data_IF_288100300163
#
_entry.id   IF_288100300163
#
_cell.length_a   1.000
_cell.length_b   1.000
_cell.length_c   1.000
_cell.angle_alpha   90.00
_cell.angle_beta   90.00
_cell.angle_gamma   90.00
#
_symmetry.space_group_name_H-M   'P 1'
#
loop_
_entity.id
_entity.type
_entity.pdbx_description
1 polymer ?
#
# COMPACT_ATOMS: atom_id res chain seq x y z
N UNK A 1 4.81 -2.75 44.29
CA UNK A 1 3.79 -3.17 42.73
C UNK A 1 3.35 -4.50 42.73
N UNK A 2 2.20 -5.10 42.11
CA UNK A 2 1.87 -6.36 41.83
C UNK A 2 2.01 -6.33 40.34
N UNK A 3 2.98 -7.06 40.04
CA UNK A 3 2.97 -7.70 38.37
C UNK A 3 1.71 -8.11 37.95
N UNK A 4 0.56 -7.93 37.11
CA UNK A 4 -0.08 -8.60 36.78
C UNK A 4 0.44 -9.55 35.93
N UNK A 5 0.69 -10.94 36.64
CA UNK A 5 0.70 -11.75 35.41
C UNK A 5 -0.40 -12.10 34.87
N UNK A 6 -0.31 -12.41 33.24
CA UNK A 6 -1.80 -12.34 32.64
C UNK A 6 -1.64 -13.88 32.04
N UNK A 7 -2.03 -14.94 32.78
CA UNK A 7 -1.58 -15.97 32.86
C UNK A 7 -2.66 -16.91 31.31
N UNK A 8 -3.23 -16.53 30.66
CA UNK A 8 -4.16 -17.25 29.59
C UNK A 8 -4.28 -16.44 27.88
N UNK A 9 -3.64 -15.96 27.95
CA UNK A 9 -2.91 -15.20 26.93
C UNK A 9 -1.68 -14.95 26.11
N UNK A 10 -0.67 -16.04 26.04
CA UNK A 10 0.14 -15.98 25.05
C UNK A 10 -0.24 -15.62 23.21
N UNK A 11 -1.33 -15.04 23.28
CA UNK A 11 -0.74 -14.08 22.18
C UNK A 11 0.65 -13.46 21.92
N UNK A 12 0.96 -14.85 20.72
CA UNK A 12 2.47 -14.38 20.75
C UNK A 12 3.48 -13.73 20.46
N UNK A 13 3.50 -12.86 21.15
CA UNK A 13 4.40 -11.62 20.88
C UNK A 13 5.47 -12.06 20.17
N UNK A 14 5.96 -12.99 20.26
CA UNK A 14 7.11 -13.82 19.07
C UNK A 14 6.56 -13.89 17.93
N UNK A 15 5.16 -14.56 17.60
CA UNK A 15 4.69 -14.35 16.40
C UNK A 15 4.57 -12.87 15.55
N UNK A 16 4.26 -11.98 16.23
CA UNK A 16 4.42 -10.74 15.90
C UNK A 16 5.40 -10.46 15.74
N UNK A 17 6.56 -10.42 16.41
CA UNK A 17 8.14 -9.87 15.68
C UNK A 17 8.60 -11.19 14.77
N UNK A 18 7.67 -12.60 14.39
CA UNK A 18 8.41 -13.02 13.70
C UNK A 18 8.17 -12.77 12.38
N UNK A 19 6.83 -12.24 12.38
CA UNK A 19 6.09 -11.21 11.05
C UNK A 19 6.91 -10.06 11.03
N UNK A 20 7.25 -9.33 11.90
CA UNK A 20 8.14 -8.53 11.73
C UNK A 20 9.67 -8.53 11.26
N UNK A 21 10.32 -9.43 11.54
CA UNK A 21 11.49 -10.17 11.18
C UNK A 21 11.42 -10.47 10.07
N UNK A 22 10.38 -11.31 9.47
CA UNK A 22 10.49 -11.91 7.99
C UNK A 22 9.49 -10.70 7.26
N UNK A 23 8.97 -9.43 7.56
CA UNK A 23 8.47 -8.45 6.99
C UNK A 23 10.25 -7.81 6.48
N UNK A 24 10.91 -7.53 7.72
CA UNK A 24 12.10 -6.67 7.12
C UNK A 24 13.23 -7.53 5.97
N UNK A 25 13.07 -8.80 6.34
CA UNK A 25 13.57 -9.61 5.26
C UNK A 25 13.09 -9.29 3.88
N UNK A 26 11.86 -9.63 3.94
CA UNK A 26 11.33 -9.49 2.58
C UNK A 26 11.33 -7.41 1.83
N UNK A 27 11.46 -6.63 2.98
CA UNK A 27 11.49 -5.16 2.46
C UNK A 27 13.33 -5.22 2.38
N UNK A 28 14.04 -5.59 2.99
CA UNK A 28 15.21 -5.74 2.22
C UNK A 28 15.66 -6.62 1.11
N UNK A 29 14.88 -7.13 0.39
CA UNK A 29 14.84 -7.97 -0.95
C UNK A 29 15.27 -9.50 -0.93
N UNK A 30 15.62 -9.74 0.53
CA UNK A 30 16.03 -11.12 1.03
C UNK A 30 14.61 -12.77 1.00
N UNK A 31 13.42 -11.83 0.89
CA UNK A 31 12.32 -12.66 0.61
C UNK A 31 11.45 -11.45 -0.49
N UNK A 32 11.47 -12.34 -1.70
CA UNK A 32 10.59 -11.98 -2.99
C UNK A 32 11.63 -10.46 -3.46
N UNK A 33 12.89 -10.75 -3.81
CA UNK A 33 13.92 -9.53 -3.91
C UNK A 33 13.61 -8.66 -4.99
N UNK A 34 12.74 -9.31 -6.16
CA UNK A 34 12.06 -8.18 -6.99
C UNK A 34 10.84 -7.90 -6.99
N UNK A 35 10.11 -8.50 -5.84
CA UNK A 35 8.51 -8.25 -6.18
C UNK A 35 7.87 -8.73 -6.65
N UNK A 36 8.46 -9.78 -7.19
CA UNK A 36 7.70 -10.29 -8.43
C UNK A 36 6.55 -11.26 -7.17
N UNK A 37 6.42 -11.30 -6.26
CA UNK A 37 5.94 -12.80 -5.40
C UNK A 37 4.31 -11.80 -4.95
N UNK A 38 4.62 -10.21 -4.75
CA UNK A 38 3.82 -9.54 -4.40
C UNK A 38 2.65 -8.99 -5.69
N UNK A 39 3.40 -9.02 -6.74
CA UNK A 39 2.92 -8.59 -8.48
C UNK A 39 2.09 -9.48 -8.67
N UNK A 40 2.53 -10.67 -8.66
CA UNK A 40 1.70 -12.09 -8.87
C UNK A 40 0.19 -12.18 -8.44
N UNK A 41 0.48 -11.76 -7.19
CA UNK A 41 -0.59 -12.37 -5.95
C UNK A 41 -1.39 -11.20 -6.45
N UNK A 42 -1.09 -10.23 -6.30
CA UNK A 42 -2.21 -8.75 -6.59
C UNK A 42 -2.60 -8.93 -7.78
N UNK A 43 -2.01 -9.43 -9.23
CA UNK A 43 -2.81 -9.65 -10.28
C UNK A 43 -3.56 -10.99 -10.49
N UNK A 44 -3.58 -11.88 -9.83
CA UNK A 44 -4.54 -12.91 -9.49
C UNK A 44 -5.72 -12.42 -8.53
N UNK A 45 -5.59 -11.61 -7.73
CA UNK A 45 -6.38 -11.01 -6.77
C UNK A 45 -7.50 -10.56 -7.85
N UNK A 46 -6.79 -9.30 -8.08
CA UNK A 46 -7.77 -8.37 -9.27
C UNK A 46 -8.34 -9.43 -10.67
N UNK A 47 -7.42 -10.40 -11.47
CA UNK A 47 -8.33 -10.85 -12.27
C UNK A 47 -9.70 -11.00 -11.33
N UNK A 48 -9.67 -11.91 -10.29
CA UNK A 48 -11.35 -12.22 -9.85
C UNK A 48 -12.53 -11.29 -9.84
N UNK A 49 -11.77 -10.24 -9.48
CA UNK A 49 -12.24 -8.74 -9.31
C UNK A 49 -13.36 -8.58 -10.80
N UNK A 50 -12.04 -8.38 -11.73
CA UNK A 50 -12.55 -7.88 -13.14
C UNK A 50 -13.57 -9.38 -13.66
N UNK A 51 -13.31 -10.39 -13.41
CA UNK A 51 -14.37 -11.71 -13.79
C UNK A 51 -15.51 -11.32 -13.45
N UNK A 52 -15.97 -10.92 -12.15
CA UNK A 52 -16.84 -10.68 -11.35
C UNK A 52 -17.75 -9.67 -10.90
N UNK A 53 -17.41 -8.41 -11.73
CA UNK A 53 -18.19 -6.83 -11.60
C UNK A 53 -18.29 -6.66 -13.57
N UNK A 54 -19.40 -6.37 -13.23
CA UNK A 54 -19.93 -5.69 -14.53
C UNK A 54 -19.40 -4.20 -14.31
N UNK A 55 -18.88 -3.47 -15.77
CA UNK A 55 -18.31 -2.17 -16.02
C UNK A 55 -17.36 -2.22 -15.40
N UNK A 56 -16.05 -3.24 -14.80
CA UNK A 56 -14.99 -3.17 -14.74
C UNK A 56 -13.96 -1.92 -15.80
N UNK A 57 -13.36 -1.25 -15.63
CA UNK A 57 -12.50 -0.31 -16.31
C UNK A 57 -11.08 -0.75 -16.31
N UNK A 58 -10.34 -0.73 -15.59
CA UNK A 58 -9.14 -0.68 -15.25
C UNK A 58 -8.64 -0.62 -13.77
N UNK A 59 -7.01 -1.49 -13.53
CA UNK A 59 -6.78 -1.45 -12.15
C UNK A 59 -5.15 -0.77 -11.99
N UNK A 60 -4.92 -0.16 -10.93
CA UNK A 60 -3.43 0.33 -10.77
C UNK A 60 -3.17 -0.17 -9.39
N UNK A 61 -1.85 -0.74 -9.09
CA UNK A 61 -1.37 -1.07 -7.92
C UNK A 61 -1.25 0.86 -7.42
N UNK A 62 -1.21 0.98 -6.07
CA UNK A 62 -0.66 2.39 -5.40
C UNK A 62 0.51 2.13 -4.38
N UNK A 63 1.01 2.45 -4.03
CA UNK A 63 2.22 1.98 -2.52
C UNK A 63 3.34 1.21 -3.02
N UNK A 64 3.24 0.30 -1.94
CA UNK A 64 4.49 -0.23 -2.56
C UNK A 64 3.71 -1.85 -3.24
N UNK A 65 4.69 -2.28 -3.96
CA UNK A 65 6.24 -1.98 -4.71
C UNK A 65 6.53 -1.19 -5.75
N UNK A 66 5.11 -0.40 -6.08
CA UNK A 66 4.56 0.14 -7.22
C UNK A 66 5.11 1.53 -7.17
N UNK A 67 5.56 2.24 -6.33
CA UNK A 67 6.68 3.33 -6.25
C UNK A 67 7.96 3.31 -6.45
N UNK A 68 8.64 1.75 -6.57
CA UNK A 68 9.98 1.13 -7.14
C UNK A 68 9.85 0.89 -8.78
N UNK A 69 9.63 1.85 -9.58
CA UNK A 69 9.39 1.48 -10.69
C UNK A 69 10.95 1.15 -11.30
N UNK A 70 10.80 0.13 -12.09
CA UNK A 70 12.20 -0.66 -12.58
C UNK A 70 12.98 -0.26 -13.49
N UNK A 71 14.27 -0.17 -13.71
CA UNK A 71 14.98 -0.53 -14.99
C UNK A 71 15.48 -1.92 -15.00
N UNK A 72 15.23 -2.52 -16.21
CA UNK A 72 15.75 -4.15 -16.58
C UNK A 72 15.80 -4.89 -15.66
N UNK A 73 14.80 -5.30 -14.50
CA UNK A 73 13.96 -6.23 -13.80
C UNK A 73 14.64 -6.13 -12.79
N UNK A 74 15.69 -5.50 -12.47
CA UNK A 74 16.14 -5.16 -10.62
C UNK A 74 15.08 -4.37 -10.43
N UNK A 75 14.63 -4.79 -9.27
CA UNK A 75 13.69 -3.85 -7.94
C UNK A 75 14.60 -3.08 -7.30
N UNK A 76 14.52 -1.56 -7.52
CA UNK A 76 15.15 -0.52 -6.55
C UNK A 76 15.17 -0.60 -5.41
N UNK A 77 16.52 -1.50 -4.93
CA UNK A 77 17.03 -2.21 -4.00
C UNK A 77 17.42 -1.49 -2.78
N UNK A 78 17.24 0.45 -2.68
CA UNK A 78 17.14 1.02 -2.47
C UNK A 78 16.21 2.05 -1.79
N UNK A 79 14.93 1.88 -1.58
CA UNK A 79 14.29 3.20 -0.79
C UNK A 79 14.30 3.19 0.67
N UNK A 80 15.27 4.54 1.01
CA UNK A 80 16.21 4.82 2.04
C UNK A 80 14.68 4.85 3.23
N UNK A 81 13.45 4.85 2.36
CA UNK A 81 12.92 5.08 3.94
C UNK A 81 12.39 3.49 4.25
N UNK A 82 12.66 2.92 3.22
CA UNK A 82 12.72 1.16 3.37
C UNK A 82 13.93 0.87 4.27
N UNK A 83 15.12 1.46 4.34
CA UNK A 83 16.31 1.27 5.09
C UNK A 83 16.23 1.44 6.42
N UNK A 84 15.58 3.15 6.32
CA UNK A 84 15.45 3.32 7.78
C UNK A 84 14.49 2.83 8.55
N UNK A 85 13.00 2.97 7.87
CA UNK A 85 11.89 1.97 8.60
C UNK A 85 12.81 0.41 8.88
N UNK A 86 12.71 -0.76 8.47
CA UNK A 86 13.75 -1.32 8.49
C UNK A 86 15.00 -1.35 9.38
N UNK A 87 15.75 -0.42 9.26
CA UNK A 87 17.19 -0.50 10.16
C UNK A 87 16.66 0.31 11.54
N UNK A 88 15.57 1.22 11.54
CA UNK A 88 14.95 1.82 13.01
C UNK A 88 14.31 0.69 13.64
N UNK A 89 13.58 0.33 12.81
CA UNK A 89 12.31 -0.46 13.24
C UNK A 89 13.21 -2.06 13.96
N UNK A 90 13.69 -2.78 12.90
CA UNK A 90 14.58 -3.67 13.34
C UNK A 90 15.25 -3.51 14.20
N UNK A 91 15.83 -2.74 14.33
CA UNK A 91 16.70 -2.27 15.50
C UNK A 91 16.01 -1.78 16.83
N UNK A 92 14.92 -1.25 16.57
CA UNK A 92 13.90 -1.01 17.55
C UNK A 92 13.56 -2.61 17.89
N UNK A 93 12.92 -3.16 17.47
CA UNK A 93 12.24 -4.63 17.54
C UNK A 93 13.54 -5.36 18.22
N UNK A 94 14.40 -5.47 17.57
CA UNK A 94 15.53 -6.47 18.16
C UNK A 94 15.79 -5.90 19.73
N UNK A 95 16.26 -4.24 19.83
CA UNK A 95 15.71 -3.83 21.11
C UNK A 95 14.94 -4.16 22.08
N UNK A 96 13.73 -3.77 21.77
CA UNK A 96 12.57 -4.56 22.34
C UNK A 96 12.09 -5.97 22.82
N UNK A 97 12.90 -6.77 22.06
CA UNK A 97 12.96 -8.38 22.15
C UNK A 97 14.06 -8.39 22.70
N UNK A 98 15.21 -8.11 22.95
CA UNK A 98 16.59 -8.07 24.31
C UNK A 98 15.99 -8.24 25.48
N UNK A 99 15.01 -7.22 25.74
CA UNK A 99 14.50 -6.39 27.12
C UNK A 99 13.32 -7.41 27.55
N UNK A 100 12.55 -8.21 26.91
CA UNK A 100 11.67 -9.27 27.23
C UNK A 100 10.70 -9.28 28.12
N UNK A 101 10.41 -7.84 29.16
CA UNK A 101 9.77 -7.95 29.66
C UNK A 101 8.82 -6.28 29.47
N UNK A 102 7.38 -7.58 29.09
CA UNK A 102 6.42 -7.10 28.67
C UNK A 102 6.63 -5.63 27.46
N UNK A 103 6.35 -6.35 26.10
CA UNK A 103 5.39 -5.25 25.68
C UNK A 103 4.12 -4.96 26.16
N UNK A 104 3.87 -3.33 26.44
CA UNK A 104 2.96 -3.08 27.04
C UNK A 104 1.42 -3.07 26.28
N UNK A 105 2.01 -3.03 24.93
CA UNK A 105 0.50 -2.48 24.06
C UNK A 105 -0.71 -3.98 23.73
N UNK A 106 -0.22 -5.57 24.70
CA UNK A 106 -1.03 -6.82 24.43
C UNK A 106 -2.04 -6.21 24.71
N UNK A 107 -2.02 -5.70 25.93
CA UNK A 107 -3.53 -5.23 26.50
C UNK A 107 -4.21 -4.54 25.24
N UNK A 108 -3.68 -4.04 24.30
CA UNK A 108 -4.65 -3.17 24.00
C UNK A 108 -5.10 -4.23 22.36
N UNK A 109 -4.34 -4.90 22.17
CA UNK A 109 -4.28 -6.34 20.60
C UNK A 109 -4.99 -7.50 21.29
N UNK A 110 -5.43 -7.75 22.79
CA UNK A 110 -6.13 -8.37 23.21
C UNK A 110 -7.28 -8.56 22.63
N UNK A 111 -8.02 -7.86 21.84
CA UNK A 111 -9.26 -8.26 21.34
C UNK A 111 -8.48 -8.54 20.21
N UNK A 112 -9.53 -10.18 19.78
CA UNK A 112 -9.48 -10.98 18.57
C UNK A 112 -9.56 -9.86 17.17
N UNK A 113 -10.54 -8.91 17.71
CA UNK A 113 -10.94 -7.90 16.70
C UNK A 113 -10.11 -6.73 16.65
N UNK A 114 -8.76 -6.66 16.92
CA UNK A 114 -8.09 -5.16 16.83
C UNK A 114 -7.88 -4.54 15.62
N UNK A 115 -8.32 -3.36 15.64
CA UNK A 115 -7.20 -2.44 14.38
C UNK A 115 -7.01 -1.22 14.75
N UNK A 116 -5.94 -0.81 14.05
CA UNK A 116 -4.84 0.01 14.42
C UNK A 116 -5.60 1.72 14.72
N UNK A 117 -7.12 1.96 14.66
CA UNK A 117 -7.50 3.26 15.55
C UNK A 117 -7.95 2.74 16.35
N UNK A 118 -7.78 1.56 17.40
CA UNK A 118 -8.17 1.62 18.63
C UNK A 118 -6.93 1.64 19.59
N UNK A 119 -5.88 2.16 18.84
CA UNK A 119 -4.44 2.22 19.20
C UNK A 119 -4.79 4.16 19.82
N UNK A 120 -4.25 4.02 21.54
CA UNK A 120 -4.54 5.14 21.90
C UNK A 120 -2.47 5.79 21.16
N UNK A 121 -2.72 6.96 20.97
CA UNK A 121 -1.38 7.55 21.69
C UNK A 121 -0.83 7.68 23.16
N UNK A 122 0.37 6.56 23.53
CA UNK A 122 0.64 6.83 24.38
C UNK A 122 2.52 6.34 24.46
N UNK A 123 3.16 6.95 25.44
CA UNK A 123 4.32 7.16 26.00
C UNK A 123 5.36 5.67 26.13
N UNK A 124 4.16 4.71 26.63
CA UNK A 124 4.69 3.36 26.91
C UNK A 124 5.88 2.68 26.01
N UNK A 125 5.35 2.59 24.85
CA UNK A 125 6.65 1.96 24.02
C UNK A 125 6.92 3.01 23.01
N UNK A 126 7.73 3.25 22.15
CA UNK A 126 7.89 3.20 20.69
C UNK A 126 7.29 2.68 19.85
N UNK A 127 7.21 1.46 19.76
CA UNK A 127 7.16 0.73 18.60
C UNK A 127 5.56 0.51 18.98
N UNK A 128 4.37 0.82 18.05
CA UNK A 128 2.86 0.67 18.20
C UNK A 128 2.96 -0.15 17.48
N UNK A 129 1.19 -1.08 17.78
CA UNK A 129 0.43 -1.98 16.81
C UNK A 129 0.44 -1.52 15.03
N UNK A 130 -0.24 -0.35 15.32
CA UNK A 130 -0.21 0.18 14.04
C UNK A 130 1.04 0.69 13.12
N UNK A 131 2.46 0.51 13.96
CA UNK A 131 3.30 0.86 13.65
C UNK A 131 4.21 -0.47 12.64
N UNK A 132 3.62 -1.61 12.99
CA UNK A 132 4.36 -2.49 12.53
C UNK A 132 2.62 -2.90 11.27
N UNK A 133 1.88 -2.54 11.15
CA UNK A 133 0.61 -2.57 9.52
C UNK A 133 1.11 -1.78 8.84
N UNK A 134 1.74 -0.56 9.12
CA UNK A 134 2.32 0.66 8.39
C UNK A 134 3.05 -0.05 6.82
N UNK A 135 3.72 -1.06 7.65
CA UNK A 135 4.95 -1.68 6.94
C UNK A 135 5.07 -2.93 6.44
N UNK A 136 3.70 -3.69 6.56
CA UNK A 136 3.83 -4.87 6.30
C UNK A 136 3.28 -4.36 4.63
N UNK A 137 3.55 -5.36 3.82
CA UNK A 137 3.13 -6.17 2.51
C UNK A 137 1.75 -6.00 2.67
N UNK A 138 1.11 -4.58 2.25
CA UNK A 138 -0.33 -4.76 1.71
C UNK A 138 -0.45 -4.59 0.38
N UNK A 139 -1.59 -4.99 -0.55
CA UNK A 139 -1.72 -4.58 -1.73
C UNK A 139 -3.06 -3.10 -1.85
N UNK A 140 -2.54 -2.09 -2.02
CA UNK A 140 -3.05 -1.16 -2.19
C UNK A 140 -3.76 -0.66 -3.55
N UNK A 141 -4.64 -0.57 -3.92
CA UNK A 141 -4.84 -0.38 -5.42
C UNK A 141 -6.64 0.09 -5.70
N UNK A 142 -6.24 0.97 -6.67
CA UNK A 142 -7.31 1.21 -7.23
C UNK A 142 -8.09 0.66 -8.44
N UNK A 143 -9.38 0.76 -8.38
CA UNK A 143 -9.90 -0.34 -9.10
C UNK A 143 -11.03 0.57 -9.97
N UNK A 144 -11.14 0.91 -11.45
CA UNK A 144 -11.60 1.92 -11.95
C UNK A 144 -12.68 1.07 -12.53
N UNK A 145 -14.24 1.52 -12.31
CA UNK A 145 -15.34 1.43 -12.79
C UNK A 145 -15.74 1.86 -13.65
N UNK A 146 -16.92 1.90 -14.38
CA UNK A 146 -17.95 2.60 -15.20
C UNK A 146 -19.01 3.61 -14.67
N UNK A 147 -19.68 2.71 -13.58
CA UNK A 147 -19.78 4.07 -12.29
C UNK A 147 -19.88 2.82 -10.62
N UNK A 148 -18.72 4.26 -9.74
CA UNK A 148 -19.47 3.75 -8.14
C UNK A 148 -20.22 3.69 -7.63
N UNK A 149 -21.66 2.98 -8.26
CA UNK A 149 -22.55 2.89 -7.54
C UNK A 149 -22.66 1.93 -6.59
N UNK A 150 -23.80 1.94 -5.85
CA UNK A 150 -24.24 0.67 -4.63
C UNK A 150 -24.45 -0.65 -5.69
N UNK A 151 -24.70 -1.11 -6.46
CA UNK A 151 -24.54 -2.45 -7.43
C UNK A 151 -22.89 -2.65 -7.77
N UNK A 152 -21.99 -2.38 -8.18
CA UNK A 152 -20.84 -2.19 -8.50
C UNK A 152 -20.09 -2.29 -7.20
N UNK A 153 -20.10 -1.44 -6.21
CA UNK A 153 -19.45 -1.52 -4.59
C UNK A 153 -19.94 -3.22 -4.31
N UNK A 154 -20.89 -3.46 -3.99
CA UNK A 154 -21.83 -4.98 -3.48
C UNK A 154 -21.15 -5.99 -4.09
N UNK A 155 -21.10 -6.01 -5.50
CA UNK A 155 -20.81 -7.08 -6.77
C UNK A 155 -19.28 -7.38 -6.30
N UNK A 156 -18.17 -5.76 -6.20
CA UNK A 156 -17.02 -5.91 -5.65
C UNK A 156 -16.87 -6.59 -4.17
N UNK A 157 -17.75 -6.45 -3.04
CA UNK A 157 -17.49 -6.82 -1.86
C UNK A 157 -17.86 -8.31 -2.11
N UNK A 158 -19.13 -8.42 -3.01
CA UNK A 158 -19.22 -10.21 -2.81
C UNK A 158 -18.23 -10.88 -3.50
N UNK A 159 -17.37 -10.40 -4.27
CA UNK A 159 -16.55 -11.21 -4.73
C UNK A 159 -15.04 -11.51 -3.82
N UNK A 160 -15.19 -10.15 -3.31
CA UNK A 160 -13.88 -9.86 -2.04
C UNK A 160 -14.11 -11.08 -1.38
N UNK A 161 -15.42 -11.43 -0.85
CA UNK A 161 -15.96 -11.95 0.64
C UNK A 161 -15.61 -13.62 0.28
N UNK A 162 -15.97 -13.76 -1.38
CA UNK A 162 -15.93 -15.26 -1.97
C UNK A 162 -14.65 -15.56 -1.88
N UNK A 163 -13.61 -14.44 -2.17
CA UNK A 163 -11.98 -15.07 -2.49
C UNK A 163 -11.12 -15.12 -1.41
N UNK A 164 -12.14 -14.48 -0.16
CA UNK A 164 -11.74 -14.73 1.38
C UNK A 164 -10.45 -13.04 1.79
N UNK A 165 -10.66 -12.10 0.55
CA UNK A 165 -9.36 -11.07 0.94
C UNK A 165 -10.44 -9.78 1.76
N UNK A 166 -8.96 -9.43 2.47
CA UNK A 166 -9.27 -8.71 3.64
C UNK A 166 -8.45 -7.38 3.79
N UNK A 167 -8.82 -6.44 4.47
CA UNK A 167 -8.29 -5.08 4.66
C UNK A 167 -6.87 -5.58 5.49
N UNK A 168 -5.99 -4.59 5.60
CA UNK A 168 -5.74 -4.47 6.15
C UNK A 168 -5.45 -4.23 7.23
N UNK A 169 -6.47 -3.41 7.78
CA UNK A 169 -6.66 -2.60 9.00
C UNK A 169 -7.95 -2.90 10.00
N UNK A 170 -8.65 -3.77 9.08
CA UNK A 170 -10.10 -4.61 9.48
C UNK A 170 -9.43 -5.44 11.01
N UNK A 171 -8.23 -6.14 10.77
CA UNK A 171 -8.48 -7.61 11.51
C UNK A 171 -6.77 -7.63 11.64
N UNK A 172 -5.70 -6.49 12.22
CA UNK A 172 -4.53 -6.82 12.60
C UNK A 172 -4.04 -8.08 12.86
N UNK A 173 -4.79 -8.74 13.76
CA UNK A 173 -3.66 -9.94 14.07
C UNK A 173 -4.01 -11.35 12.76
N UNK A 174 -5.11 -11.08 11.99
CA UNK A 174 -5.75 -11.58 10.93
C UNK A 174 -4.74 -11.82 9.90
N UNK A 175 -4.51 -10.16 9.87
CA UNK A 175 -3.48 -9.53 8.58
C UNK A 175 -2.03 -10.01 8.97
N UNK A 176 -1.64 -10.53 9.96
CA UNK A 176 -0.20 -10.45 10.82
C UNK A 176 -0.17 -12.07 10.62
N UNK A 177 -1.12 -12.99 10.58
CA UNK A 177 -0.97 -14.59 10.32
C UNK A 177 -1.29 -14.62 8.83
N UNK A 178 -1.33 -14.16 7.91
CA UNK A 178 -2.28 -14.10 6.37
C UNK A 178 -0.48 -13.42 5.90
N UNK A 179 -0.02 -12.63 6.35
CA UNK A 179 1.24 -12.14 6.11
C UNK A 179 2.56 -12.80 5.89
N UNK A 180 2.42 -13.62 7.66
CA UNK A 180 3.53 -14.86 7.64
C UNK A 180 3.17 -15.96 6.74
N UNK A 181 2.09 -16.57 6.88
CA UNK A 181 2.02 -17.29 5.67
C UNK A 181 2.60 -17.21 4.38
N UNK A 182 2.33 -16.29 3.87
CA UNK A 182 2.45 -15.51 2.29
C UNK A 182 3.90 -15.29 2.25
N UNK A 183 4.46 -14.54 3.15
CA UNK A 183 6.28 -14.53 3.40
C UNK A 183 6.99 -15.66 3.53
N UNK A 184 6.48 -16.46 4.05
CA UNK A 184 7.16 -18.17 4.50
C UNK A 184 6.99 -18.89 3.49
N UNK A 185 5.72 -18.81 2.81
CA UNK A 185 5.66 -19.33 1.55
C UNK A 185 6.71 -19.23 0.43
N UNK A 186 6.57 -17.66 -0.08
CA UNK A 186 7.69 -17.06 -1.05
C UNK A 186 9.07 -17.71 -0.77
N UNK A 187 9.35 -17.82 0.81
CA UNK A 187 10.76 -17.58 1.06
C UNK A 187 10.87 -19.19 1.00
N UNK A 188 10.11 -20.17 0.80
CA UNK A 188 10.14 -21.56 0.48
C UNK A 188 9.51 -21.94 -0.89
N UNK A 189 9.80 -20.78 -1.76
CA UNK A 189 9.73 -20.78 -3.52
C UNK A 189 7.71 -21.80 -3.69
N UNK A 190 6.82 -21.75 -2.60
CA UNK A 190 5.56 -21.93 -3.04
C UNK A 190 4.85 -21.04 -2.83
N UNK A 191 3.73 -21.35 -3.44
CA UNK A 191 2.61 -20.27 -3.90
C UNK A 191 1.96 -20.12 -2.23
N UNK A 192 1.61 -18.62 -1.64
CA UNK A 192 0.69 -18.80 -0.58
C UNK A 192 -1.19 -19.08 -0.60
N UNK A 193 -1.30 -19.95 0.71
CA UNK A 193 -2.49 -20.50 0.57
C UNK A 193 -3.47 -19.57 0.80
N UNK A 194 -3.20 -18.10 1.30
CA UNK A 194 -3.89 -16.81 1.05
C UNK A 194 -3.50 -15.87 0.67
N UNK A 195 -4.47 -14.56 -0.38
CA UNK A 195 -4.31 -13.56 -0.25
C UNK A 195 -3.22 -12.71 0.96
N UNK A 196 -2.61 -11.66 0.86
CA UNK A 196 -2.31 -10.71 1.04
C UNK A 196 -2.92 -10.18 1.53
N UNK A 197 -3.70 -8.78 2.66
CA UNK A 197 -4.39 -7.81 2.50
C UNK A 197 -4.59 -7.13 1.35
N UNK A 198 -5.53 -6.78 1.00
CA UNK A 198 -5.80 -5.65 -0.54
C UNK A 198 -6.43 -4.48 0.26
N UNK A 199 -5.94 -3.49 -0.25
CA UNK A 199 -6.85 -2.33 -0.21
C UNK A 199 -7.38 -1.78 -1.30
N UNK A 200 -8.52 -2.08 -1.35
CA UNK A 200 -9.33 -2.11 -3.01
C UNK A 200 -10.23 -0.73 -2.38
N UNK A 201 -9.53 0.41 -3.64
CA UNK A 201 -10.23 1.96 -3.64
C UNK A 201 -10.98 1.44 -4.75
N UNK A 202 -12.11 1.84 -4.83
CA UNK A 202 -13.15 1.82 -6.15
C UNK A 202 -13.15 3.55 -6.58
N UNK A 203 -12.96 3.44 -7.76
CA UNK A 203 -13.34 5.31 -8.60
C UNK A 203 -14.12 4.97 -9.63
N UNK A 204 -15.11 6.02 -9.79
CA UNK A 204 -15.65 6.58 -11.16
C UNK A 204 -15.08 6.58 -11.89
N UNK A 205 -14.81 5.86 -13.38
CA UNK A 205 -14.38 6.10 -14.89
C UNK A 205 -13.86 7.56 -15.18
N UNK A 206 -15.53 8.47 -14.70
CA UNK A 206 -15.49 9.78 -15.32
C UNK A 206 -14.85 10.69 -14.07
N UNK A 207 -14.65 10.43 -12.97
CA UNK A 207 -14.07 11.34 -11.84
C UNK A 207 -12.89 11.03 -12.13
N UNK A 208 -12.09 10.10 -12.76
CA UNK A 208 -10.45 9.74 -12.72
C UNK A 208 -10.48 10.03 -14.02
N UNK A 209 -11.30 10.13 -15.46
CA UNK A 209 -10.35 11.28 -16.53
C UNK A 209 -10.32 12.50 -15.91
N UNK A 210 -11.70 12.84 -15.20
CA UNK A 210 -12.02 14.23 -14.77
C UNK A 210 -10.35 14.21 -13.77
N UNK A 211 -9.74 13.82 -13.30
CA UNK A 211 -9.11 13.77 -12.26
C UNK A 211 -7.80 14.08 -13.08
N UNK A 212 -7.87 13.45 -14.10
CA UNK A 212 -6.26 12.72 -14.80
C UNK A 212 -6.21 14.46 -15.93
N UNK A 213 -6.84 14.96 -15.95
CA UNK A 213 -7.51 16.26 -16.96
C UNK A 213 -6.91 17.54 -16.38
N UNK A 214 -7.46 17.49 -14.75
CA UNK A 214 -7.00 18.19 -13.69
C UNK A 214 -5.57 18.16 -13.22
N UNK A 215 -4.54 16.81 -13.26
CA UNK A 215 -3.69 16.72 -12.87
C UNK A 215 -2.68 17.29 -14.24
N UNK A 216 -3.17 16.88 -15.26
CA UNK A 216 -2.41 17.57 -16.43
C UNK A 216 -2.71 19.08 -16.87
N UNK A 217 -2.85 19.74 -16.11
CA UNK A 217 -3.52 20.73 -15.77
C UNK A 217 -2.52 22.04 -14.52
N UNK A 218 -2.10 20.91 -13.86
CA UNK A 218 -1.42 21.58 -12.67
C UNK A 218 -2.01 21.65 -11.44
N UNK A 219 -3.54 21.43 -11.34
CA UNK A 219 -4.60 21.71 -10.24
C UNK A 219 -4.50 20.84 -9.44
N UNK A 220 -4.90 21.27 -8.03
CA UNK A 220 -5.32 20.13 -6.74
C UNK A 220 -7.05 19.22 -7.68
N UNK A 221 -6.85 18.28 -7.09
CA UNK A 221 -7.89 16.96 -7.55
C UNK A 221 -8.48 16.25 -6.78
N UNK A 222 -9.68 16.49 -6.37
CA UNK A 222 -10.65 15.34 -5.20
C UNK A 222 -10.96 14.46 -6.44
N UNK A 223 -10.70 13.22 -6.04
CA UNK A 223 -11.40 11.90 -6.50
C UNK A 223 -12.53 11.51 -5.69
N UNK A 224 -13.72 11.21 -6.01
CA UNK A 224 -14.67 10.03 -5.14
C UNK A 224 -14.20 8.82 -5.12
N UNK A 225 -13.97 8.42 -3.54
CA UNK A 225 -13.15 6.83 -3.53
C UNK A 225 -13.87 6.22 -2.74
N UNK A 226 -14.57 5.14 -3.13
CA UNK A 226 -14.90 4.02 -2.21
C UNK A 226 -13.79 3.41 -1.47
N UNK A 227 -14.08 2.81 -0.78
CA UNK A 227 -12.95 1.94 -0.03
C UNK A 227 -13.21 1.14 0.71
N UNK A 228 -12.77 -0.47 0.43
CA UNK A 228 -13.69 -1.48 0.88
C UNK A 228 -14.16 -2.18 1.83
N UNK A 229 -12.93 -1.96 3.17
CA UNK A 229 -13.84 -1.93 4.71
C UNK A 229 -13.58 -0.68 5.80
N UNK A 230 -13.81 0.30 5.27
CA UNK A 230 -13.12 1.54 5.79
C UNK A 230 -14.66 2.83 5.45
N UNK A 231 -15.14 3.12 6.38
CA UNK A 231 -16.27 4.22 5.98
C UNK A 231 -14.91 4.98 6.32
N UNK A 232 -14.27 5.57 5.10
CA UNK A 232 -13.89 6.75 4.96
C UNK A 232 -14.55 8.09 5.46
N UNK A 233 -14.67 8.76 6.37
CA UNK A 233 -15.57 9.19 6.72
C UNK A 233 -14.42 10.84 5.93
N UNK A 234 -15.16 11.03 4.90
CA UNK A 234 -15.49 11.96 4.11
C UNK A 234 -14.88 13.04 3.79
N UNK A 235 -13.31 13.07 4.37
CA UNK A 235 -12.68 14.17 4.82
C UNK A 235 -11.33 14.17 4.80
N UNK A 236 -10.54 12.67 4.16
CA UNK A 236 -8.97 13.02 3.79
C UNK A 236 -9.39 12.58 2.19
N UNK A 237 -9.27 13.35 1.72
CA UNK A 237 -8.71 13.39 -0.01
C UNK A 237 -7.57 12.26 -0.08
N UNK A 238 -7.43 11.48 -0.86
CA UNK A 238 -6.19 10.58 -0.95
C UNK A 238 -5.37 11.48 -2.31
N UNK A 239 -3.93 10.96 -1.55
CA UNK A 239 -3.18 11.83 -2.07
C UNK A 239 -3.06 11.60 -3.65
N UNK A 240 -4.09 11.86 -4.72
CA UNK A 240 -3.70 11.14 -5.88
C UNK A 240 -2.98 11.85 -6.80
N UNK A 241 -2.36 13.05 -6.88
CA UNK A 241 -1.46 13.45 -7.10
C UNK A 241 -0.04 13.00 -6.95
N UNK A 242 0.34 12.36 -5.69
CA UNK A 242 1.64 11.67 -5.60
C UNK A 242 1.49 10.10 -6.10
N UNK A 243 0.04 9.46 -6.17
CA UNK A 243 0.13 8.15 -6.28
C UNK A 243 0.10 7.88 -7.98
N UNK A 244 -0.51 9.11 -8.48
CA UNK A 244 -0.44 9.42 -10.27
C UNK A 244 0.99 9.37 -10.91
N UNK A 245 1.76 10.44 -10.16
CA UNK A 245 3.00 10.33 -10.68
C UNK A 245 4.40 9.50 -10.10
N UNK A 246 4.18 9.09 -8.79
CA UNK A 246 4.75 8.16 -7.81
C UNK A 246 4.84 6.74 -8.42
N UNK A 247 3.45 6.32 -7.76
CA UNK A 247 2.90 4.82 -7.28
C UNK A 247 2.21 3.99 -8.59
N UNK A 248 0.92 4.88 -9.22
CA UNK A 248 0.42 4.13 -9.94
C UNK A 248 0.76 3.51 -11.03
N UNK A 249 0.88 2.44 -11.42
CA UNK A 249 1.06 1.10 -12.28
C UNK A 249 0.01 0.20 -12.53
N UNK A 250 -0.27 0.28 -14.11
CA UNK A 250 -1.29 -0.58 -14.16
C UNK A 250 -0.82 -2.00 -14.29
N UNK A 251 -2.10 -2.66 -13.83
CA UNK A 251 -1.60 -4.36 -13.72
C UNK A 251 -1.95 -4.80 -15.04
N UNK A 252 -1.58 -5.62 -15.62
CA UNK A 252 -1.38 -6.63 -16.72
C UNK A 252 -3.23 -6.59 -17.48
N UNK A 253 -3.24 -5.90 -18.91
CA UNK A 253 -4.46 -6.01 -18.98
C UNK A 253 -5.53 -4.76 -18.48
N UNK A 254 -5.25 -3.91 -18.23
CA UNK A 254 -6.05 -2.64 -18.58
C UNK A 254 -6.69 -1.99 -20.09
N UNK A 255 -7.70 -2.18 -21.02
CA UNK A 255 -7.85 -2.03 -21.92
C UNK A 255 -8.37 -1.20 -22.33
N UNK A 256 -9.60 -0.57 -21.32
CA UNK A 256 -9.99 0.62 -21.63
C UNK A 256 -9.22 1.83 -22.45
N UNK A 257 -9.40 2.39 -23.26
CA UNK A 257 -8.75 2.74 -24.16
C UNK A 257 -9.12 4.45 -23.91
N UNK A 258 -9.72 4.56 -22.96
CA UNK A 258 -10.21 5.77 -22.83
C UNK A 258 -9.35 6.58 -21.64
N UNK A 259 -9.38 5.55 -20.62
CA UNK A 259 -8.59 5.25 -19.11
C UNK A 259 -6.79 5.73 -19.78
N UNK A 260 -6.73 5.26 -20.62
CA UNK A 260 -5.21 4.98 -21.09
C UNK A 260 -4.83 6.02 -21.75
N UNK A 261 -5.65 6.33 -22.48
CA UNK A 261 -5.28 8.10 -23.61
C UNK A 261 -5.46 9.25 -22.02
N UNK A 262 -5.91 9.05 -21.10
CA UNK A 262 -6.53 10.36 -19.96
C UNK A 262 -5.30 10.61 -19.37
N UNK A 263 -4.61 9.25 -18.76
CA UNK A 263 -3.32 8.94 -18.58
C UNK A 263 -2.29 9.71 -19.35
N UNK A 264 -2.69 8.85 -20.56
CA UNK A 264 -1.13 9.91 -21.52
C UNK A 264 -0.99 10.78 -21.74
N UNK A 265 -2.34 11.69 -22.16
CA UNK A 265 -2.55 13.23 -22.13
C UNK A 265 -2.22 14.22 -21.04
N UNK A 266 -2.52 13.53 -19.78
CA UNK A 266 -2.31 14.61 -18.42
C UNK A 266 -0.47 14.47 -18.36
N UNK A 267 0.02 13.06 -18.47
CA UNK A 267 1.41 13.31 -18.34
C UNK A 267 2.20 13.96 -19.75
N UNK A 268 1.65 13.79 -20.90
CA UNK A 268 2.24 14.79 -21.97
C UNK A 268 1.85 16.01 -21.65
N UNK A 269 0.94 16.96 -20.76
CA UNK A 269 0.45 18.21 -20.58
C UNK A 269 1.35 18.28 -19.54
N UNK A 270 1.53 17.68 -18.62
CA UNK A 270 2.86 17.84 -17.79
C UNK A 270 3.79 17.92 -18.69
N UNK A 271 4.78 17.36 -18.65
CA UNK A 271 5.80 17.27 -19.47
C UNK A 271 6.24 18.40 -20.29
N UNK A 272 5.18 18.88 -20.92
CA UNK A 272 4.87 20.14 -21.85
C UNK A 272 5.46 21.29 -21.31
N UNK A 273 4.46 21.53 -19.92
CA UNK A 273 4.35 22.62 -19.25
C UNK A 273 4.85 22.86 -17.93
N UNK A 274 5.99 21.88 -17.62
CA UNK A 274 6.56 22.04 -16.35
C UNK A 274 7.90 20.94 -16.30
N UNK A 275 9.22 21.58 -16.13
CA UNK A 275 10.09 21.05 -15.63
C UNK A 275 9.95 20.08 -14.48
N UNK A 276 11.13 18.87 -15.02
CA UNK A 276 11.25 17.66 -13.82
C UNK A 276 11.35 17.87 -12.29
N UNK A 277 11.75 19.22 -12.03
CA UNK A 277 12.30 20.24 -11.00
C UNK A 277 10.80 20.47 -10.35
N UNK A 278 10.18 21.29 -11.51
CA UNK A 278 8.83 22.20 -11.49
C UNK A 278 7.87 21.01 -10.70
N UNK A 279 7.84 19.88 -11.60
CA UNK A 279 7.12 18.71 -11.32
C UNK A 279 7.41 18.30 -9.93
N UNK A 280 8.54 17.78 -9.67
CA UNK A 280 8.83 17.54 -7.84
C UNK A 280 8.43 18.42 -6.89
N UNK A 281 8.69 20.03 -7.41
CA UNK A 281 8.09 21.12 -6.55
C UNK A 281 6.56 20.71 -6.01
N UNK A 282 6.02 20.91 -7.64
CA UNK A 282 4.26 20.60 -7.50
C UNK A 282 3.76 19.71 -6.53
N UNK A 283 4.39 18.21 -6.52
CA UNK A 283 3.94 17.15 -6.03
C UNK A 283 4.51 17.12 -4.37
N UNK A 284 5.86 18.35 -4.10
CA UNK A 284 5.78 18.44 -2.45
C UNK A 284 5.31 19.79 -2.21
N UNK A 285 4.13 20.38 -3.28
CA UNK A 285 3.57 21.23 -2.07
C UNK A 285 2.08 20.47 -2.04
N UNK A 286 1.65 19.26 -2.90
CA UNK A 286 0.17 18.80 -2.85
C UNK A 286 0.10 17.99 -1.96
N UNK A 287 1.15 17.07 -1.65
CA UNK A 287 1.23 15.67 -1.12
C UNK A 287 2.14 16.06 0.56
N UNK A 288 1.36 15.57 1.48
CA UNK A 288 2.26 16.27 2.72
C UNK A 288 3.10 14.40 2.79
N UNK A 289 2.57 13.60 2.07
CA UNK A 289 3.27 11.99 2.14
C UNK A 289 4.72 12.83 1.34
N UNK A 290 4.60 12.87 0.15
CA UNK A 290 5.57 13.56 -0.83
C UNK A 290 6.27 14.30 -0.15
N UNK A 291 6.36 15.16 0.56
CA UNK A 291 7.09 15.66 2.18
C UNK A 291 8.19 14.98 2.60
N UNK A 292 7.16 13.77 3.17
CA UNK A 292 8.13 12.97 4.00
C UNK A 292 9.25 11.90 3.53
N UNK A 293 8.70 11.44 2.23
CA UNK A 293 9.19 10.62 1.33
C UNK A 293 10.37 11.43 0.58
N UNK A 294 9.99 12.15 0.06
CA UNK A 294 11.39 12.82 -1.15
C UNK A 294 12.26 13.68 -0.54
N UNK A 295 12.41 13.70 0.98
CA UNK A 295 13.81 14.40 1.91
C UNK A 295 14.78 13.19 1.46
N UNK A 296 14.45 11.73 1.28
CA UNK A 296 15.40 10.85 0.81
C UNK A 296 16.10 11.11 -0.67
N UNK A 297 16.92 11.01 -0.79
CA UNK A 297 17.68 11.74 -2.19
C UNK A 297 17.90 10.22 -2.83
N UNK A 298 17.98 9.17 -2.80
CA UNK A 298 17.56 8.01 -3.67
C UNK A 298 15.67 8.18 -4.51
N UNK A 299 15.25 8.09 -2.85
CA UNK A 299 13.93 8.08 -3.01
C UNK A 299 13.12 9.65 -4.32
N UNK A 300 13.67 10.20 -4.34
CA UNK A 300 14.09 11.62 -5.30
C UNK A 300 14.31 11.70 -6.73
N UNK A 301 15.79 10.67 -6.75
CA UNK A 301 15.88 10.51 -7.78
C UNK A 301 15.16 9.45 -8.61
N UNK A 302 14.48 8.89 -7.89
CA UNK A 302 14.08 7.55 -8.50
C UNK A 302 12.98 8.70 -9.20
N UNK A 303 11.72 9.08 -8.19
CA UNK A 303 10.85 10.22 -9.29
C UNK A 303 11.33 10.94 -10.33
N UNK A 304 12.85 12.15 -9.76
CA UNK A 304 12.92 12.10 -10.84
C UNK A 304 13.18 10.88 -12.55
N UNK A 305 13.87 10.12 -12.45
CA UNK A 305 14.43 9.58 -13.60
C UNK A 305 13.13 9.11 -14.32
N UNK A 306 11.94 8.94 -13.33
CA UNK A 306 10.17 8.28 -13.68
C UNK A 306 9.47 9.65 -14.42
N UNK A 307 9.86 10.71 -14.10
CA UNK A 307 9.32 12.08 -14.87
C UNK A 307 10.01 12.25 -16.15
N UNK A 308 11.40 12.01 -16.28
CA UNK A 308 12.38 12.28 -17.24
C UNK A 308 11.87 11.16 -18.37
N UNK A 309 11.81 9.70 -18.19
CA UNK A 309 10.90 9.34 -19.11
C UNK A 309 9.74 9.34 -19.94
N UNK A 310 9.04 10.38 -19.16
CA UNK A 310 7.67 10.66 -19.66
C UNK A 310 7.57 11.66 -20.83
N UNK A 311 9.58 12.29 -20.89
CA UNK A 311 10.06 13.41 -21.97
C UNK A 311 10.08 12.71 -22.64
N UNK A 312 10.00 11.33 -23.33
CA UNK A 312 10.35 10.47 -24.23
C UNK A 312 9.23 10.20 -24.55
N UNK A 313 7.77 10.34 -23.87
CA UNK A 313 6.68 9.97 -25.22
C UNK A 313 6.24 11.17 -26.06
#
# INVERSE_FOLDING_TARGET
>A
MRRAFFPETEYDLAAILRVNEKNADYLNGAIDPSGEGIRKMATCALKEIRRGVDGFCGDYGTGFPYHSSEKGGQVIKDQPEFTRYTGELSNLIRREMAVRALWPCPSCQLGADFTPSQCVDCNITPLKPRTIIKVMPDMDTFVICDENDKKTRDAIWSVAQDKGFTQSDFNTNESLTRIEGALDAWAEGRKPASYLPIDLHVIDKNDFIQACADIGDGKLTHLTIWSMYAEWKNNKSIDFWFDFVFSMTPYPRVTDTEILDAIDEARSRLTRCYSVDQLVDIVMKQSYRARQLLQYEPTMEALREKLSSWQQI
#
